data_IF_713399946483
#
_entry.id   IF_713399946483
#
_cell.length_a   1.000
_cell.length_b   1.000
_cell.length_c   1.000
_cell.angle_alpha   90.00
_cell.angle_beta   90.00
_cell.angle_gamma   90.00
#
_symmetry.space_group_name_H-M   'P 1'
#
loop_
_entity.id
_entity.type
_entity.pdbx_description
1 polymer ?
#
# COMPACT_ATOMS: atom_id res chain seq x y z
N UNK A 1 -11.41 1.12 10.91
CA UNK A 1 -10.52 2.21 10.30
C UNK A 1 -9.29 2.24 9.41
N UNK A 2 -8.46 1.09 9.58
CA UNK A 2 -7.21 0.76 8.43
C UNK A 2 -8.15 0.58 7.13
N UNK A 3 -9.38 0.05 7.18
CA UNK A 3 -9.34 -0.05 5.85
C UNK A 3 -10.08 1.10 4.91
N UNK A 4 -10.66 2.13 5.29
CA UNK A 4 -11.02 3.47 5.32
C UNK A 4 -9.67 3.97 4.80
N UNK A 5 -8.54 3.96 5.26
CA UNK A 5 -7.38 4.47 4.84
C UNK A 5 -6.94 3.91 3.89
N UNK A 6 -6.83 2.71 3.20
CA UNK A 6 -6.45 2.06 2.66
C UNK A 6 -7.37 2.33 1.27
N UNK A 7 -8.29 2.63 1.29
CA UNK A 7 -9.55 2.84 0.59
C UNK A 7 -9.18 4.10 0.15
N UNK A 8 -9.04 4.99 0.82
CA UNK A 8 -8.14 6.12 0.53
C UNK A 8 -7.27 6.47 -0.05
N UNK A 9 -6.10 5.56 0.05
CA UNK A 9 -5.23 5.22 -0.92
C UNK A 9 -5.22 4.91 -1.99
N UNK A 10 -6.48 3.66 -2.62
CA UNK A 10 -7.16 3.08 -3.78
C UNK A 10 -7.53 4.99 -4.83
N UNK A 11 -8.14 5.58 -3.84
CA UNK A 11 -8.97 6.75 -4.33
C UNK A 11 -7.71 7.95 -4.91
N UNK A 12 -6.77 7.81 -4.34
CA UNK A 12 -5.46 9.10 -4.66
C UNK A 12 -4.78 8.08 -6.24
N UNK A 13 -4.79 7.09 -5.76
CA UNK A 13 -3.59 6.45 -7.09
C UNK A 13 -4.55 6.27 -8.31
N UNK A 14 -6.12 6.04 -7.97
CA UNK A 14 -6.58 6.58 -9.50
C UNK A 14 -6.36 8.02 -9.66
N UNK A 15 -6.35 8.72 -9.18
CA UNK A 15 -6.53 10.43 -9.21
C UNK A 15 -5.21 10.78 -9.65
N UNK A 16 -4.12 9.37 -9.72
CA UNK A 16 -2.75 10.17 -9.91
C UNK A 16 -1.95 10.70 -8.94
N UNK A 17 -2.52 10.69 -8.07
CA UNK A 17 -1.95 11.14 -6.53
C UNK A 17 -0.77 10.57 -5.70
N UNK A 18 -0.12 9.82 -6.25
CA UNK A 18 1.01 8.70 -5.80
C UNK A 18 0.94 9.05 -5.06
N UNK A 19 1.71 9.89 -4.18
CA UNK A 19 2.40 10.14 -3.11
C UNK A 19 1.81 10.29 -2.06
N UNK A 20 0.65 10.94 -2.16
CA UNK A 20 -0.73 10.76 -0.54
C UNK A 20 -1.05 9.32 -1.18
N UNK A 21 -1.52 8.55 -2.14
CA UNK A 21 -1.51 7.45 -1.92
C UNK A 21 -0.68 6.50 -1.61
N UNK A 22 0.59 6.52 -1.59
CA UNK A 22 1.61 5.83 -1.00
C UNK A 22 1.60 6.03 0.30
N UNK A 23 1.41 7.83 1.07
CA UNK A 23 1.36 8.04 2.62
C UNK A 23 0.37 6.93 2.89
N UNK A 24 -0.88 6.79 2.69
CA UNK A 24 -2.04 6.32 2.86
C UNK A 24 -1.79 4.40 3.13
N UNK A 25 -1.11 3.95 1.85
CA UNK A 25 -0.48 2.48 2.36
C UNK A 25 0.20 2.24 3.46
N UNK A 26 1.25 3.04 3.56
CA UNK A 26 2.50 3.05 3.99
C UNK A 26 1.94 3.40 5.94
N UNK A 27 1.21 3.90 6.00
CA UNK A 27 0.24 3.98 7.68
C UNK A 27 -0.53 2.54 7.48
N UNK A 28 -1.17 2.32 6.70
CA UNK A 28 -2.19 1.19 6.59
C UNK A 28 -1.42 -0.09 6.45
N UNK A 29 -0.23 -0.29 5.77
CA UNK A 29 0.84 -1.35 6.28
C UNK A 29 1.24 -1.72 8.00
N UNK A 30 1.52 -0.51 8.55
CA UNK A 30 2.12 -0.51 9.90
C UNK A 30 1.27 -1.00 10.41
N UNK A 31 -0.19 -0.68 10.37
CA UNK A 31 -1.03 -0.26 11.14
C UNK A 31 -1.37 -2.20 11.51
N UNK A 32 -1.94 -2.45 9.92
CA UNK A 32 -2.10 -4.25 10.09
C UNK A 32 -0.80 -4.85 10.34
N UNK A 33 0.30 -4.83 10.42
CA UNK A 33 1.26 -5.36 10.65
C UNK A 33 1.36 -6.01 12.27
N UNK A 34 1.08 -4.46 13.04
CA UNK A 34 1.06 -4.32 14.38
C UNK A 34 -0.38 -5.02 14.73
N UNK A 35 -1.45 -5.02 14.27
CA UNK A 35 -2.68 -5.40 14.32
C UNK A 35 -3.05 -6.86 14.59
N UNK A 36 -2.58 -7.68 13.09
CA UNK A 36 -2.43 -8.85 12.94
C UNK A 36 -1.24 -9.55 12.34
N UNK A 37 -0.02 -8.92 12.13
CA UNK A 37 0.79 -9.44 11.58
C UNK A 37 1.20 -9.63 10.08
N UNK A 38 2.43 -9.73 9.93
CA UNK A 38 3.13 -9.81 8.17
C UNK A 38 2.30 -10.51 7.26
N UNK A 39 1.80 -12.22 7.84
CA UNK A 39 0.84 -12.55 6.39
C UNK A 39 0.00 -12.72 7.09
N UNK A 40 -1.14 -11.89 7.48
CA UNK A 40 -1.93 -11.99 7.35
C UNK A 40 -2.40 -11.33 6.00
N UNK A 41 -3.93 -11.76 5.60
CA UNK A 41 -4.31 -11.48 4.34
C UNK A 41 -4.47 -9.44 4.32
N UNK A 42 -5.02 -9.49 5.06
CA UNK A 42 -5.07 -7.53 4.77
C UNK A 42 -3.90 -6.96 4.66
N UNK A 43 -2.79 -7.28 5.62
CA UNK A 43 -1.81 -7.15 5.31
C UNK A 43 -0.85 -7.01 3.96
N UNK A 44 -0.59 -8.35 3.66
CA UNK A 44 -0.38 -8.66 1.88
C UNK A 44 -1.18 -7.97 1.11
N UNK A 45 -2.41 -7.98 1.12
CA UNK A 45 -2.89 -7.00 0.09
C UNK A 45 -2.63 -5.35 0.49
N UNK A 46 -2.08 -5.27 1.45
CA UNK A 46 -1.43 -4.05 1.40
C UNK A 46 -0.68 -3.20 0.41
N UNK A 47 1.00 -4.52 0.99
CA UNK A 47 1.73 -4.65 0.47
C UNK A 47 1.54 -4.69 -1.23
N UNK A 48 0.72 -5.96 -1.66
CA UNK A 48 0.66 -5.57 -3.16
C UNK A 48 -0.11 -4.13 -3.64
N UNK A 49 -0.97 -3.77 -2.59
CA UNK A 49 -1.29 -2.44 -3.27
C UNK A 49 -0.13 -1.04 -3.50
N UNK A 50 0.82 -1.32 -2.29
CA UNK A 50 1.84 -0.57 -2.72
C UNK A 50 3.41 -0.92 -3.70
N UNK A 51 3.26 -1.91 -3.80
CA UNK A 51 4.02 -2.56 -5.16
C UNK A 51 3.30 -2.05 -6.37
N UNK A 52 1.88 -1.91 -6.92
CA UNK A 52 1.29 -1.87 -7.93
C UNK A 52 1.39 0.13 -7.93
N UNK A 53 1.53 0.70 -7.02
CA UNK A 53 1.33 1.83 -6.63
C UNK A 53 3.24 2.51 -7.25
N UNK A 54 4.14 1.48 -6.65
CA UNK A 54 5.87 1.67 -7.12
C UNK A 54 5.60 1.28 -7.92
N UNK A 55 5.28 0.74 -9.27
CA UNK A 55 5.40 0.43 -10.51
C UNK A 55 4.58 1.51 -11.31
N UNK A 56 3.38 2.13 -11.10
CA UNK A 56 2.45 3.82 -11.40
C UNK A 56 3.63 4.80 -11.20
N UNK A 57 4.26 4.47 -10.32
CA UNK A 57 5.22 5.77 -10.55
C UNK A 57 6.55 5.62 -10.97
N UNK A 58 6.92 4.13 -11.66
CA UNK A 58 8.17 4.08 -11.81
C UNK A 58 9.20 3.74 -11.03
N UNK A 59 9.09 3.26 -10.30
CA UNK A 59 10.32 3.21 -8.82
C UNK A 59 10.17 1.43 -9.29
N UNK A 60 11.39 0.61 -10.12
CA UNK A 60 10.42 -0.61 -10.08
C UNK A 60 11.72 -1.22 -8.80
N UNK A 61 12.23 -0.60 -8.55
CA UNK A 61 13.04 -1.62 -7.33
C UNK A 61 12.59 -1.56 -6.43
N UNK A 62 11.64 -1.04 -6.34
CA UNK A 62 10.97 -0.46 -4.51
C UNK A 62 9.37 -1.47 -4.86
N UNK A 63 8.77 -1.78 -6.25
CA UNK A 63 7.99 -2.46 -6.85
C UNK A 63 8.01 -3.99 -6.19
N UNK A 64 9.72 -4.11 -6.83
CA UNK A 64 10.09 -5.29 -6.98
C UNK A 64 10.24 -6.39 -4.99
N UNK A 65 11.18 -5.07 -4.19
CA UNK A 65 10.71 -5.48 -2.74
C UNK A 65 9.47 -5.69 -2.59
N UNK A 66 7.99 -5.30 -2.81
CA UNK A 66 7.41 -5.40 -2.21
C UNK A 66 6.53 -6.78 -2.59
N UNK A 67 7.16 -7.65 -3.35
CA UNK A 67 6.96 -8.90 -4.30
C UNK A 67 7.56 -9.60 -3.80
N UNK A 68 8.81 -10.06 -3.22
CA UNK A 68 9.91 -10.87 -2.45
C UNK A 68 9.36 -10.86 -0.73
#
# INVERSE_FOLDING_TARGET
MLSTVSNLGLLYADQGKLGEAEKMYKRTLQGYEEALGPNHTSTLSTVGNLGNLYKNQGKLGEAEKMYM
#
